data_IF_534071607347
#
_entry.id   IF_534071607347
#
_cell.length_a   1.000
_cell.length_b   1.000
_cell.length_c   1.000
_cell.angle_alpha   90.00
_cell.angle_beta   90.00
_cell.angle_gamma   90.00
#
_symmetry.space_group_name_H-M   'P 1'
#
loop_
_entity.id
_entity.type
_entity.pdbx_description
1 polymer ?
#
# COMPACT_ATOMS: atom_id res chain seq x y z
N UNK A 1 -15.25 -49.44 -15.93
CA UNK A 1 -15.08 -47.90 -15.94
C UNK A 1 -14.32 -47.22 -14.89
N UNK A 2 -12.96 -46.82 -15.37
CA UNK A 2 -11.83 -46.50 -14.53
C UNK A 2 -12.09 -44.71 -13.97
N UNK A 3 -12.71 -44.49 -13.33
CA UNK A 3 -12.49 -43.04 -12.71
C UNK A 3 -10.82 -42.63 -12.12
N UNK A 4 -10.52 -42.65 -12.70
CA UNK A 4 -8.80 -42.49 -12.22
C UNK A 4 -8.61 -40.48 -12.21
N UNK A 5 -9.19 -40.49 -10.90
CA UNK A 5 -8.98 -39.30 -10.20
C UNK A 5 -7.36 -38.75 -11.14
N UNK A 6 -7.39 -37.79 -11.89
CA UNK A 6 -5.62 -37.29 -12.15
C UNK A 6 -5.16 -36.60 -11.43
N UNK A 7 -4.78 -37.13 -10.40
CA UNK A 7 -4.20 -36.81 -8.96
C UNK A 7 -2.95 -35.95 -9.15
N UNK A 8 -1.98 -36.22 -10.19
CA UNK A 8 -0.87 -35.63 -10.93
C UNK A 8 -1.04 -34.44 -11.51
N UNK A 9 -2.67 -33.90 -11.97
CA UNK A 9 -2.66 -32.70 -12.82
C UNK A 9 -3.46 -31.55 -11.53
N UNK A 10 -4.11 -32.24 -10.37
CA UNK A 10 -4.09 -31.76 -9.21
C UNK A 10 -3.21 -31.07 -8.50
N UNK A 11 -2.18 -32.28 -8.19
CA UNK A 11 -1.60 -31.62 -7.33
C UNK A 11 -0.10 -30.50 -8.00
N UNK A 12 -0.15 -30.67 -9.58
CA UNK A 12 0.47 -29.20 -9.96
C UNK A 12 -0.43 -27.94 -9.69
N UNK A 13 -1.94 -28.23 -10.09
CA UNK A 13 -2.50 -26.66 -9.92
C UNK A 13 -2.38 -26.52 -8.67
N UNK A 14 -2.45 -27.25 -7.51
CA UNK A 14 -2.23 -26.61 -6.34
C UNK A 14 -1.07 -26.25 -5.59
N UNK A 15 0.39 -26.61 -5.76
CA UNK A 15 1.65 -26.04 -6.18
C UNK A 15 1.45 -24.85 -6.63
N UNK A 16 1.17 -24.66 -8.45
CA UNK A 16 0.93 -23.26 -8.53
C UNK A 16 0.30 -22.46 -7.90
N UNK A 17 -0.72 -22.39 -7.29
CA UNK A 17 -1.50 -21.92 -6.52
C UNK A 17 -0.84 -21.68 -5.26
N UNK A 18 -0.55 -22.40 -4.39
CA UNK A 18 0.96 -21.87 -3.44
C UNK A 18 2.05 -20.62 -4.09
N UNK A 19 2.34 -21.37 -4.95
CA UNK A 19 3.79 -20.12 -6.06
C UNK A 19 3.02 -18.86 -6.08
N UNK A 20 1.73 -18.61 -6.79
CA UNK A 20 1.13 -17.63 -6.80
C UNK A 20 0.78 -17.13 -5.43
N UNK A 21 0.18 -17.65 -4.67
CA UNK A 21 0.10 -17.03 -3.27
C UNK A 21 1.56 -16.30 -2.80
N UNK A 22 2.35 -16.95 -2.91
CA UNK A 22 3.88 -16.43 -2.60
C UNK A 22 4.11 -15.38 -2.75
N UNK A 23 4.04 -15.17 -4.42
CA UNK A 23 4.69 -13.98 -5.17
C UNK A 23 3.68 -12.61 -4.87
N UNK A 24 2.39 -13.58 -4.95
CA UNK A 24 1.67 -12.20 -4.69
C UNK A 24 1.74 -11.58 -3.25
N UNK A 25 2.03 -12.45 -1.98
CA UNK A 25 2.23 -11.84 -1.18
C UNK A 25 3.49 -10.72 -0.69
N UNK A 26 4.23 -11.39 -1.91
CA UNK A 26 5.85 -10.22 -2.11
C UNK A 26 5.10 -9.02 -2.61
N UNK A 27 4.37 -9.11 -4.03
CA UNK A 27 3.92 -8.24 -4.35
C UNK A 27 2.93 -7.29 -3.57
N UNK A 28 2.38 -7.20 -2.91
CA UNK A 28 1.35 -6.88 -1.72
C UNK A 28 2.53 -6.04 -1.29
N UNK A 29 3.58 -6.68 -0.74
CA UNK A 29 4.47 -5.99 0.54
C UNK A 29 5.04 -4.90 -0.20
N UNK A 30 5.75 -5.39 -1.50
CA UNK A 30 6.56 -4.32 -2.37
C UNK A 30 5.66 -2.83 -2.31
N UNK A 31 4.31 -3.34 -3.04
CA UNK A 31 3.20 -2.48 -3.22
C UNK A 31 2.89 -1.23 -2.13
N UNK A 32 3.06 -2.01 -0.51
CA UNK A 32 2.82 -1.47 0.33
C UNK A 32 3.96 -0.31 1.08
N UNK A 33 5.11 -0.84 0.56
CA UNK A 33 6.35 -0.22 0.80
C UNK A 33 6.47 1.21 0.16
N UNK A 34 6.23 1.12 -1.10
CA UNK A 34 6.54 2.76 -2.53
C UNK A 34 5.29 3.74 -1.63
N UNK A 35 3.74 2.46 -1.77
CA UNK A 35 2.37 3.99 -1.38
C UNK A 35 2.93 4.72 -0.06
N UNK A 36 4.05 3.74 0.50
CA UNK A 36 4.76 4.93 2.14
C UNK A 36 5.27 5.74 2.03
N UNK A 37 6.57 5.11 0.66
CA UNK A 37 7.67 6.01 0.00
C UNK A 37 6.77 7.18 -0.41
N UNK A 38 6.42 7.47 -1.30
CA UNK A 38 5.59 8.19 -1.88
C UNK A 38 4.65 9.10 -1.11
N UNK A 39 3.77 8.47 -0.13
CA UNK A 39 2.67 9.13 0.42
C UNK A 39 3.33 9.93 1.46
N UNK A 40 4.82 9.59 1.92
CA UNK A 40 5.75 10.23 2.69
C UNK A 40 6.48 11.29 2.39
N UNK A 41 7.33 11.32 0.82
CA UNK A 41 7.54 12.46 0.38
C UNK A 41 6.78 13.29 -0.05
N UNK A 42 4.99 13.00 -0.16
CA UNK A 42 3.71 14.41 -0.94
C UNK A 42 3.71 14.76 0.61
N UNK A 43 3.62 13.82 1.80
CA UNK A 43 3.19 14.64 3.43
C UNK A 43 4.33 15.64 4.00
N UNK A 44 5.95 15.36 3.87
CA UNK A 44 6.85 16.41 3.29
C UNK A 44 6.58 17.63 2.49
N UNK A 45 6.47 17.19 0.80
CA UNK A 45 6.43 18.66 0.50
C UNK A 45 5.14 19.56 0.75
N UNK A 46 4.02 18.45 1.52
CA UNK A 46 2.82 19.30 1.32
C UNK A 46 2.81 20.11 3.26
N UNK A 47 4.00 19.91 3.84
CA UNK A 47 3.77 19.79 5.41
C UNK A 47 2.65 19.42 5.95
N UNK A 48 2.54 18.17 5.70
CA UNK A 48 1.44 17.57 6.31
C UNK A 48 -0.19 17.43 6.04
N UNK A 49 -0.22 18.15 5.03
CA UNK A 49 -1.67 18.57 4.45
C UNK A 49 -1.99 17.37 3.50
N UNK A 50 -2.93 16.39 4.08
CA UNK A 50 -3.21 15.49 2.90
C UNK A 50 -3.75 16.15 1.35
N UNK A 51 -3.53 15.26 0.31
CA UNK A 51 -3.90 16.07 -0.82
C UNK A 51 -5.63 15.63 -1.14
N UNK A 52 -6.36 14.73 0.05
CA UNK A 52 -7.30 15.09 0.02
C UNK A 52 -8.68 15.55 0.86
N UNK A 53 -7.58 16.50 1.72
CA UNK A 53 -8.45 17.56 2.62
C UNK A 53 -8.16 18.66 1.87
N UNK A 54 -7.73 19.21 1.07
CA UNK A 54 -7.83 20.59 0.29
C UNK A 54 -7.62 20.77 -0.97
N UNK A 55 -8.65 20.73 -1.66
CA UNK A 55 -9.23 21.04 -3.13
C UNK A 55 -8.51 22.58 -3.23
N UNK A 56 -8.52 23.27 -2.31
CA UNK A 56 -8.20 24.86 -2.34
C UNK A 56 -6.29 24.84 -2.86
N UNK A 57 -5.47 23.74 -2.73
CA UNK A 57 -4.08 23.50 -2.81
C UNK A 57 -4.43 23.64 -4.39
N UNK A 58 -5.33 22.78 -4.90
CA UNK A 58 -4.97 22.58 -6.97
C UNK A 58 -5.79 23.66 -7.49
N UNK A 59 -6.81 24.48 -6.67
CA UNK A 59 -7.20 25.79 -7.39
C UNK A 59 -6.43 26.99 -7.15
N UNK A 60 -5.54 27.20 -6.23
CA UNK A 60 -5.29 28.44 -5.44
C UNK A 60 -3.51 28.55 -5.79
N UNK A 61 -2.85 27.49 -5.43
CA UNK A 61 -1.37 27.23 -4.97
C UNK A 61 -0.89 27.62 -3.67
N UNK A 62 -1.97 28.35 -2.89
CA UNK A 62 -1.76 29.02 -2.06
C UNK A 62 -1.47 28.27 -0.63
N UNK A 63 -0.64 28.00 0.05
CA UNK A 63 -0.91 27.44 1.10
C UNK A 63 -0.01 28.28 2.30
N UNK A 64 -1.01 28.45 3.09
CA UNK A 64 -0.85 29.60 4.22
C UNK A 64 -0.37 28.29 5.08
N UNK A 65 0.67 28.88 5.17
CA UNK A 65 2.24 28.15 5.86
C UNK A 65 2.52 27.92 7.26
N UNK A 66 1.10 27.22 8.12
CA UNK A 66 1.79 26.52 9.17
C UNK A 66 2.42 25.58 9.31
N UNK A 67 3.71 25.45 9.43
CA UNK A 67 4.28 24.08 9.28
C UNK A 67 3.83 23.23 10.45
N UNK A 68 3.19 22.22 9.99
CA UNK A 68 2.66 20.68 10.79
C UNK A 68 4.29 20.32 10.70
N UNK A 69 4.23 19.60 11.77
CA UNK A 69 4.94 18.16 11.57
C UNK A 69 4.25 17.02 11.00
N UNK A 70 4.99 16.44 10.27
CA UNK A 70 4.21 14.95 9.79
C UNK A 70 4.02 14.47 10.18
N UNK A 71 2.77 13.69 10.97
CA UNK A 71 1.99 12.80 11.98
C UNK A 71 1.40 11.37 10.69
N UNK A 72 1.62 10.39 11.56
CA UNK A 72 1.27 9.26 10.80
C UNK A 72 -0.16 8.93 10.81
N UNK A 73 -0.88 9.71 11.49
CA UNK A 73 -2.57 9.89 11.28
C UNK A 73 -2.65 10.59 10.09
N UNK A 74 -1.85 11.13 9.40
CA UNK A 74 -1.86 12.14 8.34
C UNK A 74 -1.58 11.25 7.12
N UNK A 75 -1.20 10.12 7.16
CA UNK A 75 -1.03 8.74 6.21
C UNK A 75 -2.62 8.71 6.17
N UNK A 76 -3.40 8.67 5.05
CA UNK A 76 -4.51 7.84 4.29
C UNK A 76 -4.55 6.56 4.21
N UNK A 77 -3.53 6.28 3.04
CA UNK A 77 -3.40 5.24 2.37
C UNK A 77 -2.75 4.45 2.80
N UNK A 78 -2.00 4.22 3.50
CA UNK A 78 -1.48 3.52 4.48
C UNK A 78 -1.75 3.36 5.73
N UNK A 79 -2.26 3.05 6.17
CA UNK A 79 -2.90 2.55 7.67
C UNK A 79 -2.45 1.43 8.73
N UNK A 80 -1.79 0.29 7.70
CA UNK A 80 -1.50 -0.86 8.11
C UNK A 80 0.00 -1.29 8.09
N UNK A 81 0.54 -0.25 7.64
CA UNK A 81 2.58 -0.45 7.72
C UNK A 81 2.74 -0.41 8.93
N UNK A 82 3.96 -0.64 9.37
CA UNK A 82 4.31 -1.01 10.65
C UNK A 82 4.35 0.07 11.26
N UNK A 83 3.77 0.79 12.14
CA UNK A 83 4.34 1.96 13.20
C UNK A 83 5.33 1.20 14.10
N UNK A 84 6.33 1.56 14.21
CA UNK A 84 7.40 0.93 15.24
C UNK A 84 5.98 1.42 16.65
N UNK A 85 6.44 0.14 17.24
CA UNK A 85 5.57 -0.01 18.51
C UNK A 85 5.27 0.99 19.20
N UNK A 86 4.31 1.74 20.00
CA UNK A 86 4.07 2.43 21.05
C UNK A 86 5.27 2.02 22.34
#
# INVERSE_FOLDING_TARGET
>A
MANGINTSTEKRKFRSLLAKKKRLKKEIFAIEKELFKTETAHLEMTQGAPITKNVDYYTSNRIDKKKSAVNDKMRMFNRNFPMPNK
#
